data_IF_375441031496
#
_entry.id   IF_375441031496
#
_cell.length_a   1.000
_cell.length_b   1.000
_cell.length_c   1.000
_cell.angle_alpha   90.00
_cell.angle_beta   90.00
_cell.angle_gamma   90.00
#
_symmetry.space_group_name_H-M   'P 1'
#
loop_
_entity.id
_entity.type
_entity.pdbx_description
1 polymer ?
#
# COMPACT_ATOMS: atom_id res chain seq x y z
N UNK A 1 30.30 -25.78 3.08
CA UNK A 1 29.77 -26.86 3.56
C UNK A 1 28.98 -27.42 2.67
N UNK A 2 28.67 -27.92 2.01
CA UNK A 2 27.54 -28.21 0.73
C UNK A 2 26.43 -29.15 1.40
N UNK A 3 24.98 -28.80 1.85
CA UNK A 3 23.78 -29.62 2.35
C UNK A 3 23.23 -29.65 1.14
N UNK A 4 23.32 -30.57 0.39
CA UNK A 4 21.84 -31.22 -0.61
C UNK A 4 20.88 -31.42 0.39
N UNK A 5 19.53 -30.32 0.01
CA UNK A 5 18.58 -31.02 0.68
C UNK A 5 17.83 -31.67 -0.42
N UNK A 6 17.13 -33.11 -0.15
CA UNK A 6 16.65 -34.04 -1.38
C UNK A 6 14.82 -33.69 -2.11
N UNK A 7 14.63 -33.21 -3.25
CA UNK A 7 13.44 -33.18 -3.74
C UNK A 7 12.44 -33.96 -3.42
N UNK A 8 11.88 -33.77 -2.37
CA UNK A 8 10.55 -34.52 -2.03
C UNK A 8 10.18 -33.84 -0.83
N UNK A 9 8.74 -34.09 -0.79
CA UNK A 9 7.48 -34.17 -0.25
C UNK A 9 7.66 -32.55 0.22
N UNK A 10 6.37 -31.53 -0.32
CA UNK A 10 5.41 -30.99 0.04
C UNK A 10 3.74 -31.99 -0.25
N UNK A 11 3.59 -32.23 0.90
CA UNK A 11 2.58 -33.28 0.90
C UNK A 11 2.05 -33.45 2.05
N UNK A 12 1.87 -32.43 2.61
CA UNK A 12 1.39 -32.23 4.44
C UNK A 12 0.86 -30.79 4.65
N UNK A 13 -0.19 -30.52 4.37
CA UNK A 13 -0.89 -29.58 5.51
C UNK A 13 -2.51 -29.04 4.81
N UNK A 14 -3.43 -30.57 4.35
CA UNK A 14 -4.35 -30.68 3.77
C UNK A 14 -5.19 -31.76 4.37
N UNK A 15 -5.29 -31.77 5.86
CA UNK A 15 -6.11 -32.92 6.78
C UNK A 15 -6.30 -32.39 7.94
N UNK A 16 -7.16 -31.75 7.99
CA UNK A 16 -7.66 -31.37 9.23
C UNK A 16 -8.82 -30.20 8.91
N UNK A 17 -9.96 -30.55 8.91
CA UNK A 17 -11.50 -30.33 8.43
C UNK A 17 -12.79 -31.44 8.25
N UNK A 18 -12.65 -32.55 9.41
CA UNK A 18 -14.05 -33.13 9.00
C UNK A 18 -14.44 -33.48 10.44
N UNK A 19 -15.16 -32.70 11.05
CA UNK A 19 -16.10 -32.98 12.59
C UNK A 19 -17.53 -32.15 12.11
N UNK A 20 -18.35 -32.69 11.47
CA UNK A 20 -19.42 -32.47 11.61
C UNK A 20 -20.36 -32.53 12.66
N UNK A 21 -21.04 -31.31 13.89
CA UNK A 21 -21.70 -31.38 14.98
C UNK A 21 -22.38 -30.59 14.05
N UNK A 22 -23.89 -31.31 14.17
CA UNK A 22 -25.39 -31.15 14.44
C UNK A 22 -25.76 -30.31 15.41
N UNK A 23 -25.81 -28.77 15.19
CA UNK A 23 -26.49 -28.18 15.87
C UNK A 23 -27.91 -28.05 15.80
N UNK A 24 -28.72 -28.76 17.08
CA UNK A 24 -29.79 -29.05 17.08
C UNK A 24 -30.29 -27.38 17.87
N UNK A 25 -31.42 -26.93 17.23
CA UNK A 25 -32.20 -25.91 17.72
C UNK A 25 -32.56 -26.36 18.68
N UNK A 26 -32.85 -25.33 19.92
CA UNK A 26 -33.52 -25.39 21.38
C UNK A 26 -33.20 -24.00 21.77
N UNK A 27 -34.45 -23.25 21.85
CA UNK A 27 -35.11 -22.48 23.13
C UNK A 27 -34.63 -21.41 22.90
N UNK A 28 -35.85 -20.55 22.81
CA UNK A 28 -35.61 -18.91 22.62
C UNK A 28 -36.30 -18.66 23.49
N UNK A 29 -35.92 -18.30 24.91
CA UNK A 29 -36.40 -17.76 25.96
C UNK A 29 -35.68 -17.86 27.11
N UNK A 30 -34.29 -17.09 27.48
CA UNK A 30 -33.63 -16.27 28.44
C UNK A 30 -32.48 -15.55 27.66
N UNK A 31 -32.04 -15.86 26.88
CA UNK A 31 -30.41 -15.52 26.15
C UNK A 31 -30.48 -14.26 25.73
N UNK A 32 -31.50 -13.82 25.24
CA UNK A 32 -31.61 -12.78 24.30
C UNK A 32 -31.34 -11.45 25.03
N UNK A 33 -31.07 -11.54 26.70
CA UNK A 33 -31.13 -10.45 27.29
C UNK A 33 -29.79 -10.21 27.71
N UNK A 34 -29.24 -11.75 28.00
CA UNK A 34 -27.72 -11.70 28.08
C UNK A 34 -26.71 -11.64 27.26
N UNK A 35 -27.35 -11.95 26.08
CA UNK A 35 -26.33 -11.78 24.74
C UNK A 35 -26.42 -10.26 24.45
N UNK A 36 -27.15 -9.27 24.52
CA UNK A 36 -27.65 -7.86 24.69
C UNK A 36 -26.69 -7.24 25.90
N UNK A 37 -26.72 -7.69 26.86
CA UNK A 37 -25.99 -7.10 28.45
C UNK A 37 -24.23 -8.15 27.53
N UNK A 38 -24.00 -8.96 27.17
CA UNK A 38 -22.57 -8.73 27.26
C UNK A 38 -21.86 -8.46 25.29
N UNK A 39 -22.85 -7.89 24.90
CA UNK A 39 -23.13 -7.08 23.63
C UNK A 39 -22.45 -5.53 24.25
N UNK A 40 -23.42 -5.03 24.97
CA UNK A 40 -23.23 -3.67 25.55
C UNK A 40 -22.00 -3.60 26.72
N UNK A 41 -21.60 -4.89 27.06
CA UNK A 41 -20.55 -4.45 27.61
C UNK A 41 -18.93 -5.20 27.03
N UNK A 42 -19.28 -5.41 25.84
CA UNK A 42 -18.22 -5.74 24.81
C UNK A 42 -18.24 -4.35 23.71
N UNK A 43 -19.35 -3.24 23.62
CA UNK A 43 -19.64 -2.03 23.26
C UNK A 43 -18.96 -0.84 24.17
N UNK A 44 -18.90 -1.22 25.31
CA UNK A 44 -18.60 -0.54 26.88
C UNK A 44 -17.62 -0.89 27.21
N UNK A 45 -16.51 -1.91 26.51
CA UNK A 45 -15.40 -2.17 27.27
C UNK A 45 -14.42 -1.48 25.74
N UNK A 46 -14.94 -1.85 24.66
CA UNK A 46 -14.41 -0.77 23.44
C UNK A 46 -14.63 0.57 23.54
N UNK A 47 -15.42 0.88 24.18
CA UNK A 47 -15.58 2.68 24.36
C UNK A 47 -14.80 3.73 25.10
N UNK A 48 -13.08 2.92 25.12
CA UNK A 48 -12.47 4.20 26.57
C UNK A 48 -13.16 5.68 27.08
N UNK A 49 -14.30 5.27 28.29
CA UNK A 49 -15.28 6.69 28.43
C UNK A 49 -14.29 7.36 29.64
N UNK A 50 -13.56 7.64 29.77
CA UNK A 50 -12.26 8.06 30.62
C UNK A 50 -12.03 9.18 30.13
N UNK A 51 -12.54 10.33 29.69
CA UNK A 51 -12.27 11.35 28.66
C UNK A 51 -13.74 12.39 28.67
N UNK A 52 -13.61 13.75 27.70
CA UNK A 52 -14.49 14.00 27.46
C UNK A 52 -15.73 13.20 26.81
N UNK A 53 -17.15 12.91 27.83
CA UNK A 53 -18.13 12.42 27.07
C UNK A 53 -18.92 13.18 25.62
N UNK A 54 -18.20 14.25 25.38
CA UNK A 54 -18.97 14.83 23.81
C UNK A 54 -18.59 14.22 22.66
N UNK A 55 -17.35 13.74 23.07
CA UNK A 55 -16.38 13.07 21.73
C UNK A 55 -16.21 11.26 21.82
N UNK A 56 -16.94 10.87 20.93
CA UNK A 56 -16.40 9.32 20.88
C UNK A 56 -14.82 8.96 20.16
N UNK A 57 -14.70 7.83 21.01
CA UNK A 57 -13.51 7.15 20.49
C UNK A 57 -13.63 5.97 19.96
N UNK A 58 -13.07 5.85 18.74
CA UNK A 58 -13.03 4.28 18.07
C UNK A 58 -11.48 4.05 18.02
N UNK A 59 -11.24 2.57 17.67
CA UNK A 59 -9.87 2.06 18.04
C UNK A 59 -10.40 0.98 16.91
N UNK A 60 -9.12 1.21 16.01
CA UNK A 60 -9.59 0.58 14.78
C UNK A 60 -8.25 0.14 14.25
N UNK A 61 -7.85 -1.30 13.44
CA UNK A 61 -6.36 -1.21 12.93
C UNK A 61 -6.52 -2.30 12.36
N UNK A 62 -5.41 -3.25 12.10
CA UNK A 62 -4.53 -4.56 11.69
C UNK A 62 -3.28 -4.90 12.06
N UNK A 63 -2.54 -6.20 11.98
CA UNK A 63 -1.95 -6.62 12.24
C UNK A 63 -1.35 -7.65 10.96
N UNK A 64 -0.43 -7.02 10.24
CA UNK A 64 0.06 -8.17 9.23
C UNK A 64 1.51 -8.34 9.18
N UNK A 65 1.90 -10.22 9.29
CA UNK A 65 3.01 -10.26 9.02
C UNK A 65 3.18 -11.18 8.11
N UNK A 66 4.56 -11.16 7.07
CA UNK A 66 4.61 -12.20 6.03
C UNK A 66 6.20 -12.96 5.99
N UNK A 67 6.41 -13.94 5.71
CA UNK A 67 7.27 -15.30 5.46
C UNK A 67 7.53 -14.47 4.18
N UNK A 68 8.98 -14.63 3.23
CA UNK A 68 9.52 -14.19 2.19
C UNK A 68 10.62 -14.89 2.45
N UNK A 69 10.27 -15.74 1.40
CA UNK A 69 11.30 -16.57 0.34
C UNK A 69 11.88 -16.25 -0.92
N UNK A 70 13.11 -15.64 -0.55
CA UNK A 70 13.66 -14.91 -1.77
C UNK A 70 15.19 -15.48 -2.38
N UNK A 71 15.00 -15.52 -3.48
CA UNK A 71 16.45 -16.09 -4.36
C UNK A 71 16.95 -15.62 -5.45
N UNK A 72 17.72 -14.53 -5.47
CA UNK A 72 18.64 -13.53 -6.21
C UNK A 72 19.54 -13.92 -7.63
N UNK A 73 19.37 -15.33 -7.55
CA UNK A 73 20.05 -16.10 -8.52
C UNK A 73 21.35 -16.82 -8.02
N UNK A 74 22.16 -16.80 -6.96
CA UNK A 74 23.19 -16.77 -6.59
C UNK A 74 22.81 -17.33 -5.22
N UNK A 75 21.90 -16.40 -4.46
CA UNK A 75 21.77 -16.39 -2.76
C UNK A 75 20.42 -16.38 -2.72
N UNK A 76 19.99 -18.00 -1.39
CA UNK A 76 18.38 -17.34 -1.24
C UNK A 76 18.00 -17.86 0.34
N UNK A 77 16.97 -17.16 0.89
CA UNK A 77 17.14 -17.14 2.71
C UNK A 77 15.13 -17.26 2.32
N UNK A 78 15.49 -16.70 4.07
CA UNK A 78 13.83 -16.48 4.23
C UNK A 78 13.55 -15.57 5.24
N UNK A 79 12.95 -14.62 5.24
CA UNK A 79 13.03 -13.19 6.38
C UNK A 79 11.63 -13.43 6.52
N UNK A 80 10.90 -12.83 7.96
CA UNK A 80 10.14 -12.31 8.39
C UNK A 80 9.77 -10.96 8.50
N UNK A 81 8.88 -10.52 7.82
CA UNK A 81 8.69 -9.15 7.40
C UNK A 81 7.06 -8.77 7.59
N UNK A 82 6.71 -7.27 7.56
CA UNK A 82 5.75 -6.92 7.15
C UNK A 82 5.43 -6.27 5.85
N UNK A 83 4.25 -5.88 5.21
CA UNK A 83 4.12 -5.59 3.89
C UNK A 83 4.47 -4.34 3.32
N UNK A 84 4.93 -3.15 4.69
CA UNK A 84 6.04 -1.99 4.34
C UNK A 84 5.01 -0.90 4.56
N UNK A 85 5.89 0.26 4.62
CA UNK A 85 5.43 1.62 5.07
C UNK A 85 3.88 1.71 4.27
N UNK A 86 3.05 2.72 5.22
CA UNK A 86 1.95 3.04 4.99
C UNK A 86 0.93 2.22 4.82
N UNK A 87 1.03 0.75 4.45
CA UNK A 87 0.23 -0.64 4.92
C UNK A 87 0.80 -1.71 5.89
N UNK A 88 1.98 -1.22 6.72
CA UNK A 88 2.58 -1.60 7.88
C UNK A 88 1.11 -1.92 9.30
N UNK A 89 1.55 -2.83 10.20
CA UNK A 89 0.99 -3.05 10.65
C UNK A 89 0.45 -1.85 12.07
N UNK A 90 -0.73 -1.62 12.23
CA UNK A 90 -1.12 -0.16 12.88
C UNK A 90 -2.37 -0.32 13.65
N UNK A 91 -2.76 0.66 14.27
CA UNK A 91 -3.48 1.02 15.11
C UNK A 91 -4.10 3.08 15.02
N UNK A 92 -5.49 2.74 14.52
CA UNK A 92 -5.81 4.09 14.23
C UNK A 92 -6.76 4.36 15.57
N UNK A 93 -6.59 5.62 16.03
CA UNK A 93 -7.53 6.29 16.85
C UNK A 93 -8.26 7.41 16.39
N UNK A 94 -9.70 7.55 15.90
CA UNK A 94 -10.63 8.01 15.87
C UNK A 94 -11.34 8.80 16.93
N UNK A 95 -11.25 9.98 16.69
CA UNK A 95 -12.92 10.41 17.97
C UNK A 95 -14.10 11.42 16.99
N UNK A 96 -15.11 11.79 17.19
CA UNK A 96 -15.61 12.65 16.70
C UNK A 96 -17.01 13.09 17.59
N UNK A 97 -17.52 14.12 17.41
CA UNK A 97 -18.67 15.19 18.25
C UNK A 97 -19.60 15.72 17.38
N UNK A 98 -20.44 15.93 17.47
CA UNK A 98 -21.55 17.03 16.73
C UNK A 98 -21.48 18.31 17.39
N UNK A 99 -21.41 19.42 16.29
CA UNK A 99 -21.31 20.38 16.76
C UNK A 99 -22.67 21.37 16.44
N UNK A 100 -23.33 21.14 15.65
CA UNK A 100 -24.57 21.15 15.17
C UNK A 100 -25.20 20.18 14.29
N UNK A 101 -26.79 20.09 14.00
CA UNK A 101 -27.14 19.23 13.41
C UNK A 101 -26.36 19.70 11.76
N UNK A 102 -25.91 18.21 10.84
CA UNK A 102 -25.62 18.39 10.04
C UNK A 102 -23.81 18.62 10.14
N UNK A 103 -23.00 19.76 11.27
CA UNK A 103 -21.87 19.82 11.26
C UNK A 103 -21.02 18.89 12.26
N UNK A 104 -19.97 18.14 12.28
CA UNK A 104 -19.37 17.33 13.26
C UNK A 104 -18.08 18.12 12.79
N UNK A 105 -17.29 18.01 14.46
CA UNK A 105 -15.58 17.85 14.32
C UNK A 105 -15.33 16.50 14.44
N UNK A 106 -13.95 15.62 14.39
CA UNK A 106 -13.21 15.12 14.49
C UNK A 106 -11.77 14.73 14.62
N UNK A 107 -11.04 14.03 14.91
CA UNK A 107 -9.47 14.06 14.69
C UNK A 107 -9.43 12.32 14.21
N UNK A 108 -8.23 11.60 13.90
CA UNK A 108 -7.53 10.80 13.83
C UNK A 108 -6.57 11.05 13.63
N UNK A 109 -5.34 9.79 14.81
CA UNK A 109 -3.94 9.21 14.82
C UNK A 109 -3.87 7.71 14.68
N UNK A 110 -2.86 7.82 13.69
CA UNK A 110 -2.63 6.47 12.93
C UNK A 110 -0.99 6.54 13.70
N UNK A 111 -1.12 5.33 13.95
CA UNK A 111 0.31 4.80 14.46
C UNK A 111 0.65 3.55 13.67
N UNK A 112 1.63 3.06 12.71
CA UNK A 112 2.50 2.50 12.28
C UNK A 112 3.55 1.72 13.02
N UNK A 113 3.64 0.52 13.16
CA UNK A 113 4.98 -0.29 13.18
C UNK A 113 5.81 -0.69 12.02
N UNK A 114 6.86 -0.60 11.85
CA UNK A 114 7.78 -0.64 11.33
C UNK A 114 9.02 -1.45 11.70
N UNK A 115 9.09 -2.28 12.73
CA UNK A 115 10.57 -2.87 13.14
C UNK A 115 10.52 -4.15 12.27
N UNK A 116 9.81 -4.53 11.47
CA UNK A 116 10.04 -5.86 10.31
C UNK A 116 10.08 -5.02 8.88
N UNK A 117 10.52 -3.44 8.11
CA UNK A 117 9.77 -3.00 7.37
C UNK A 117 10.87 -3.77 6.48
N UNK A 118 9.91 -3.82 5.41
CA UNK A 118 10.36 -5.22 3.91
C UNK A 118 11.73 -3.89 3.09
N UNK A 119 11.11 -2.44 3.05
CA UNK A 119 11.75 -1.62 2.50
C UNK A 119 13.16 -1.65 2.50
N UNK A 120 14.26 -2.10 3.76
CA UNK A 120 14.92 -1.98 4.86
C UNK A 120 15.50 -3.69 4.09
N UNK A 121 15.03 -4.49 4.48
CA UNK A 121 15.41 -5.79 4.00
C UNK A 121 16.07 -6.51 2.64
N UNK A 122 17.81 -6.53 2.75
CA UNK A 122 18.62 -7.16 1.52
C UNK A 122 18.79 -8.15 2.22
N UNK A 123 19.81 -8.87 1.21
CA UNK A 123 21.05 -10.34 1.20
C UNK A 123 21.43 -9.68 2.66
N UNK A 124 22.16 -9.02 2.94
CA UNK A 124 22.86 -8.52 4.45
C UNK A 124 21.95 -8.30 5.52
N UNK A 125 21.01 -7.48 5.30
CA UNK A 125 19.93 -7.16 6.58
C UNK A 125 18.62 -7.79 6.50
N UNK A 126 18.21 -8.92 7.19
CA UNK A 126 17.40 -9.84 7.30
C UNK A 126 15.93 -8.73 7.96
N UNK A 127 16.26 -8.16 9.19
CA UNK A 127 15.46 -6.99 9.90
C UNK A 127 15.73 -5.62 9.59
N UNK A 128 14.96 -5.12 8.98
CA UNK A 128 14.74 -3.51 9.37
C UNK A 128 14.01 -2.70 10.10
N UNK A 129 14.68 -2.17 11.66
CA UNK A 129 13.45 -1.73 12.36
C UNK A 129 13.90 -0.61 12.36
N UNK A 130 12.88 0.29 11.98
CA UNK A 130 12.59 1.78 12.12
C UNK A 130 11.37 1.93 13.50
N UNK A 131 11.16 1.32 14.27
CA UNK A 131 9.94 1.40 15.27
C UNK A 131 8.74 1.71 15.15
N UNK A 132 7.84 2.41 16.15
CA UNK A 132 6.48 2.88 16.16
C UNK A 132 6.72 3.94 15.30
N UNK A 133 5.99 4.61 14.04
CA UNK A 133 5.67 6.01 14.22
C UNK A 133 4.56 6.76 14.12
N UNK A 134 4.56 7.82 14.23
CA UNK A 134 3.17 8.53 13.62
C UNK A 134 3.00 8.68 12.48
N UNK A 135 2.33 7.76 11.53
CA UNK A 135 1.71 7.95 10.11
C UNK A 135 1.09 9.04 10.26
N UNK A 136 0.19 9.12 10.42
CA UNK A 136 -1.08 10.34 10.48
C UNK A 136 -1.42 10.73 11.54
N UNK A 137 -1.30 12.59 11.71
CA UNK A 137 -2.32 13.10 13.41
C UNK A 137 -2.95 14.17 12.76
N UNK A 138 -4.59 14.35 12.54
CA UNK A 138 -5.29 15.46 12.24
C UNK A 138 -6.50 15.62 12.66
N UNK A 139 -6.68 16.66 12.84
CA UNK A 139 -8.32 17.11 13.29
C UNK A 139 -9.20 17.82 11.60
N UNK A 140 -10.33 17.79 11.91
CA UNK A 140 -11.35 17.75 10.66
C UNK A 140 -12.47 18.55 11.12
N UNK A 141 -13.13 19.28 10.61
CA UNK A 141 -14.43 19.85 10.24
C UNK A 141 -14.98 19.29 8.65
N UNK A 142 -16.02 18.28 9.42
CA UNK A 142 -17.31 17.98 8.32
C UNK A 142 -18.83 18.33 8.17
N UNK A 143 -19.02 18.33 6.97
CA UNK A 143 -20.40 19.07 6.89
C UNK A 143 -21.02 17.83 6.07
N UNK A 144 -22.38 17.73 5.83
CA UNK A 144 -23.17 16.65 5.29
C UNK A 144 -23.04 17.46 3.67
N UNK A 145 -23.12 18.68 3.89
CA UNK A 145 -23.44 19.43 2.59
C UNK A 145 -22.52 20.13 2.00
N UNK A 146 -21.38 20.47 2.24
CA UNK A 146 -20.31 21.20 2.45
C UNK A 146 -18.54 20.07 2.32
N UNK A 147 -18.62 19.15 2.73
CA UNK A 147 -17.85 18.19 2.72
C UNK A 147 -17.20 18.34 4.26
N UNK A 148 -15.28 18.14 4.00
CA UNK A 148 -14.47 17.95 4.84
C UNK A 148 -13.59 18.40 4.93
N UNK A 149 -13.10 19.47 5.65
CA UNK A 149 -11.66 20.11 5.74
C UNK A 149 -10.77 19.29 7.05
N UNK A 150 -9.81 18.75 6.66
CA UNK A 150 -8.66 18.21 7.51
C UNK A 150 -7.27 19.15 7.92
N UNK A 151 -6.74 19.21 9.05
CA UNK A 151 -5.46 19.98 8.91
C UNK A 151 -4.51 19.25 9.76
N UNK A 152 -3.61 19.03 9.69
CA UNK A 152 -2.59 17.85 10.28
C UNK A 152 -1.70 17.05 9.37
N UNK A 153 -0.68 16.35 10.30
CA UNK A 153 -0.32 15.38 9.47
C UNK A 153 -1.08 14.34 8.49
N UNK A 154 -2.14 14.53 7.32
CA UNK A 154 -2.49 13.70 6.51
C UNK A 154 -2.21 13.19 5.24
N UNK A 155 -2.63 12.27 4.96
CA UNK A 155 -2.52 11.84 2.97
C UNK A 155 -3.23 13.14 2.35
N UNK A 156 -2.18 13.68 1.74
CA UNK A 156 -2.88 14.68 1.01
C UNK A 156 -3.79 14.73 -0.57
N UNK A 157 -4.04 15.37 -0.77
CA UNK A 157 -5.56 14.50 -2.18
C UNK A 157 -5.63 13.55 -3.07
N UNK A 158 -4.09 14.17 -3.62
CA UNK A 158 -3.93 13.17 -4.51
C UNK A 158 -3.16 11.71 -4.28
N UNK A 159 -2.78 11.55 -3.12
CA UNK A 159 -2.05 10.39 -2.60
C UNK A 159 -3.39 9.10 -2.90
N UNK A 160 -2.33 8.29 -3.68
CA UNK A 160 -2.90 6.70 -3.69
C UNK A 160 -4.29 6.90 -4.85
N UNK A 161 -4.12 7.62 -5.92
CA UNK A 161 -5.26 8.77 -6.16
C UNK A 161 -5.59 7.03 -7.19
N UNK A 162 -4.25 6.31 -7.86
CA UNK A 162 -4.30 5.23 -8.75
C UNK A 162 -4.73 3.88 -8.51
N UNK A 163 -3.74 3.75 -6.69
CA UNK A 163 -3.89 2.85 -6.00
C UNK A 163 -5.31 2.25 -5.42
N UNK A 164 -5.87 3.17 -4.90
CA UNK A 164 -7.07 2.88 -4.13
C UNK A 164 -8.17 2.76 -4.66
N UNK A 165 -8.12 2.68 -5.88
CA UNK A 165 -8.96 2.05 -7.15
C UNK A 165 -9.47 0.70 -6.99
N UNK A 166 -8.32 -0.18 -6.46
CA UNK A 166 -8.67 -1.45 -6.50
C UNK A 166 -9.24 -1.99 -5.38
N UNK A 167 -10.61 -2.34 -5.88
CA UNK A 167 -11.74 -3.39 -4.99
C UNK A 167 -11.60 -4.72 -5.07
N UNK A 168 -10.12 -5.83 -5.18
CA UNK A 168 -10.21 -7.00 -5.78
C UNK A 168 -10.30 -7.04 -3.92
N UNK A 169 -9.78 -6.54 -3.04
CA UNK A 169 -9.75 -7.39 -2.02
C UNK A 169 -8.26 -7.68 -1.35
N UNK A 170 -7.09 -7.48 -2.61
CA UNK A 170 -5.57 -7.61 -2.40
C UNK A 170 -4.73 -6.26 -2.87
N UNK A 171 -5.06 -5.55 -2.52
CA UNK A 171 -4.85 -4.06 -2.53
C UNK A 171 -3.59 -4.19 -1.67
N UNK A 172 -3.59 -4.44 -0.37
CA UNK A 172 -2.40 -4.56 0.32
C UNK A 172 -1.79 -5.21 0.48
N UNK A 173 -2.47 -6.15 -0.42
CA UNK A 173 -0.92 -7.11 -0.39
C UNK A 173 -0.35 -7.28 -1.60
N UNK A 174 -0.94 -6.76 -2.61
CA UNK A 174 -0.16 -6.74 -4.12
C UNK A 174 -0.94 -5.04 -4.98
N UNK A 175 -0.21 -4.45 -4.47
CA UNK A 175 -0.44 -3.15 -5.54
C UNK A 175 0.94 -2.97 -6.69
N UNK A 176 0.75 -1.71 -6.99
CA UNK A 176 2.11 -1.61 -7.99
C UNK A 176 3.02 -0.63 -7.27
N UNK A 177 3.53 -0.91 -5.98
CA UNK A 177 4.41 0.17 -4.73
C UNK A 177 5.26 -0.79 -4.77
N UNK A 178 6.69 -0.60 -5.17
CA UNK A 178 7.26 -2.01 -4.28
C UNK A 178 8.00 -1.79 -2.68
N UNK A 179 7.25 -1.83 -1.84
CA UNK A 179 7.50 -2.34 -0.90
C UNK A 179 8.37 -3.53 -0.33
N UNK A 180 8.42 -4.49 -1.07
CA UNK A 180 8.77 -5.53 -0.99
C UNK A 180 9.66 -6.02 -1.85
N UNK A 181 11.48 -6.36 -1.93
CA UNK A 181 12.09 -6.43 -2.93
C UNK A 181 12.88 -5.51 -2.67
N UNK A 182 12.30 -3.83 -2.79
CA UNK A 182 13.44 -2.73 -3.60
C UNK A 182 14.32 -2.87 -2.64
N UNK A 183 14.59 -2.77 -1.85
CA UNK A 183 16.13 -3.12 -1.16
C UNK A 183 17.13 -3.55 -1.02
N UNK A 184 16.81 -4.73 -1.59
CA UNK A 184 18.19 -5.96 -2.32
C UNK A 184 18.59 -5.35 -3.60
N UNK A 185 19.96 -6.37 -3.25
CA UNK A 185 20.79 -5.37 -4.41
C UNK A 185 20.95 -6.42 -5.50
N UNK A 186 21.22 -5.62 -7.07
CA UNK A 186 21.15 -5.88 -7.96
C UNK A 186 22.46 -6.97 -8.16
N UNK A 187 22.47 -7.96 -8.88
CA UNK A 187 23.37 -9.03 -9.19
C UNK A 187 23.20 -8.80 -10.72
N UNK A 188 24.96 -9.01 -11.21
CA UNK A 188 25.43 -8.82 -12.86
C UNK A 188 26.15 -9.84 -12.80
N UNK A 189 26.20 -10.63 -13.64
CA UNK A 189 26.46 -12.06 -14.07
C UNK A 189 26.38 -12.75 -12.29
N UNK A 190 26.17 -12.86 -11.66
CA UNK A 190 26.32 -13.80 -10.13
C UNK A 190 26.99 -12.77 -9.58
N UNK A 191 27.49 -11.59 -9.83
CA UNK A 191 28.68 -10.38 -8.55
C UNK A 191 27.32 -9.52 -7.98
N UNK A 192 26.83 -9.70 -6.64
CA UNK A 192 26.39 -8.44 -6.05
C UNK A 192 27.22 -7.05 -6.31
N UNK A 193 26.40 -6.03 -6.72
CA UNK A 193 26.34 -4.48 -6.89
C UNK A 193 26.15 -3.92 -6.15
N UNK A 194 26.27 -2.93 -6.30
CA UNK A 194 26.17 -1.30 -5.22
C UNK A 194 24.84 -0.77 -5.66
N UNK A 195 23.78 -1.70 -6.84
CA UNK A 195 22.37 -0.76 -6.93
C UNK A 195 21.52 -1.61 -6.95
N UNK A 196 20.51 -1.41 -6.42
CA UNK A 196 18.98 -2.06 -5.38
C UNK A 196 18.24 -2.01 -6.94
N UNK A 197 17.27 -2.82 -6.36
CA UNK A 197 15.70 -3.29 -7.23
C UNK A 197 15.15 -1.51 -6.83
N UNK A 198 15.30 -0.81 -5.85
CA UNK A 198 14.49 0.25 -5.80
C UNK A 198 15.38 1.17 -6.27
N UNK A 199 16.68 1.09 -6.46
CA UNK A 199 17.30 2.54 -7.35
C UNK A 199 16.44 2.59 -8.64
N UNK A 200 15.37 1.70 -9.30
CA UNK A 200 14.89 1.50 -10.45
C UNK A 200 13.65 1.77 -10.66
N UNK A 201 13.09 2.48 -9.65
CA UNK A 201 11.65 2.67 -8.84
C UNK A 201 11.58 3.12 -8.05
N UNK A 202 12.69 4.80 -8.58
CA UNK A 202 12.72 5.67 -7.63
C UNK A 202 11.76 7.14 -7.90
N UNK A 203 11.56 7.43 -6.89
CA UNK A 203 10.36 9.17 -7.59
C UNK A 203 10.57 10.18 -6.39
N UNK A 204 11.83 11.15 -7.64
CA UNK A 204 12.05 12.59 -6.83
C UNK A 204 10.50 13.56 -6.34
N UNK A 205 9.46 13.56 -6.52
CA UNK A 205 8.65 14.73 -6.00
C UNK A 205 8.16 14.08 -4.84
N UNK A 206 8.35 12.74 -4.61
CA UNK A 206 8.05 12.11 -3.42
C UNK A 206 9.19 11.86 -2.34
N UNK A 207 10.78 12.28 -3.12
CA UNK A 207 12.10 12.47 -1.94
C UNK A 207 12.39 10.81 -1.79
N UNK A 208 11.37 9.67 -2.40
CA UNK A 208 11.59 8.41 -1.65
C UNK A 208 12.44 7.47 -2.10
N UNK A 209 13.88 7.17 -1.46
CA UNK A 209 14.85 6.36 -2.00
C UNK A 209 14.64 4.92 -1.99
N UNK A 210 13.26 4.43 -2.10
CA UNK A 210 13.59 2.88 -2.31
C UNK A 210 11.80 2.31 -2.61
N UNK A 211 12.10 2.48 -4.07
CA UNK A 211 11.01 1.96 -4.85
C UNK A 211 9.78 2.51 -4.59
N UNK A 212 10.09 4.24 -5.03
CA UNK A 212 9.22 4.79 -4.45
C UNK A 212 7.78 4.57 -4.78
N UNK A 213 6.91 5.67 -4.24
CA UNK A 213 5.35 5.46 -4.31
C UNK A 213 5.41 6.93 -4.90
N UNK A 214 5.33 7.08 -5.88
CA UNK A 214 5.19 8.22 -6.79
C UNK A 214 3.75 8.96 -7.07
N UNK A 215 2.75 7.83 -5.72
CA UNK A 215 1.30 8.02 -5.28
C UNK A 215 1.08 9.12 -4.29
N UNK A 216 2.03 9.67 -3.55
CA UNK A 216 2.18 10.50 -2.58
C UNK A 216 2.28 10.30 -1.37
N UNK A 217 2.34 11.00 -0.42
CA UNK A 217 2.50 11.31 0.94
C UNK A 217 1.68 11.74 1.94
N UNK A 218 1.97 11.05 3.19
CA UNK A 218 1.32 11.79 4.19
C UNK A 218 2.82 12.59 4.42
N UNK A 219 1.76 14.05 4.82
CA UNK A 219 2.48 15.21 5.31
C UNK A 219 2.02 16.44 5.79
N UNK A 220 2.07 17.22 6.24
CA UNK A 220 1.31 18.20 6.85
C UNK A 220 0.63 18.77 5.92
N UNK A 221 -0.25 19.39 6.31
CA UNK A 221 -1.04 20.31 5.25
C UNK A 221 -2.85 20.21 5.48
N UNK A 222 -3.08 21.22 4.79
CA UNK A 222 -4.47 21.20 4.61
C UNK A 222 -5.79 20.44 3.53
N UNK A 223 -6.54 19.90 3.89
CA UNK A 223 -7.20 19.27 2.68
C UNK A 223 -8.57 19.21 2.57
N UNK A 224 -8.97 19.40 1.52
CA UNK A 224 -10.68 19.25 1.35
C UNK A 224 -11.12 18.23 0.74
N UNK A 225 -12.01 17.59 1.03
CA UNK A 225 -12.90 16.62 0.55
C UNK A 225 -14.13 17.08 -0.34
N UNK A 226 -14.72 17.05 -0.97
CA UNK A 226 -16.09 17.36 -1.26
C UNK A 226 -17.22 16.38 -1.06
N UNK A 227 -18.25 16.24 -0.84
CA UNK A 227 -19.57 15.40 -0.73
C UNK A 227 -19.52 14.40 -2.01
N UNK A 228 -20.17 13.09 -1.78
CA UNK A 228 -19.68 12.68 -3.00
C UNK A 228 -21.18 12.69 -3.60
N UNK A 229 -21.32 12.79 -4.76
CA UNK A 229 -22.65 13.36 -5.39
C UNK A 229 -22.81 12.13 -6.67
N UNK A 230 -23.65 11.16 -6.83
CA UNK A 230 -23.60 10.31 -8.18
C UNK A 230 -22.74 9.28 -7.90
N UNK A 231 -21.83 8.99 -6.81
CA UNK A 231 -20.39 8.19 -7.06
C UNK A 231 -19.43 8.89 -7.46
N UNK A 232 -19.18 10.14 -7.94
CA UNK A 232 -18.10 11.14 -7.99
C UNK A 232 -18.25 12.23 -6.47
N UNK A 233 -16.84 12.05 -6.65
CA UNK A 233 -15.86 13.01 -5.25
C UNK A 233 -14.58 13.96 -5.73
N UNK A 234 -14.38 14.52 -5.19
CA UNK A 234 -12.81 15.92 -5.65
C UNK A 234 -12.55 16.14 -4.46
N UNK A 235 -10.90 16.19 -3.89
CA UNK A 235 -10.00 16.26 -3.48
C UNK A 235 -9.14 17.45 -4.15
N UNK A 236 -8.86 18.15 -3.00
CA UNK A 236 -7.70 19.44 -3.08
C UNK A 236 -7.09 19.81 -1.61
N UNK A 237 -5.59 19.81 -1.74
CA UNK A 237 -4.87 19.93 -0.46
C UNK A 237 -3.94 20.94 -1.00
N UNK A 238 -3.20 21.28 0.53
CA UNK A 238 -1.98 22.35 -0.07
C UNK A 238 -1.35 21.80 1.09
N UNK A 239 -0.38 21.06 1.21
CA UNK A 239 1.32 20.75 2.02
C UNK A 239 2.13 21.67 2.14
N UNK A 240 3.37 21.08 3.31
CA UNK A 240 4.20 22.26 3.62
C UNK A 240 5.35 21.74 2.58
N UNK A 241 5.70 22.60 2.20
CA UNK A 241 7.09 22.59 1.02
C UNK A 241 5.94 23.14 -0.23
N UNK A 242 5.39 24.14 0.20
CA UNK A 242 4.53 24.46 -1.53
C UNK A 242 3.64 23.03 -2.06
N UNK A 243 3.71 21.78 -1.60
CA UNK A 243 2.88 20.86 -2.26
C UNK A 243 1.37 20.93 -2.33
N UNK A 244 1.07 20.98 -3.66
CA UNK A 244 -0.32 20.99 -4.20
C UNK A 244 -1.05 19.89 -4.51
N UNK A 245 -2.19 19.06 -4.27
CA UNK A 245 -2.83 18.37 -5.18
C UNK A 245 -3.75 18.57 -5.38
N UNK A 246 -4.44 18.07 -6.41
CA UNK A 246 -5.83 17.84 -6.74
C UNK A 246 -6.25 16.25 -7.32
N UNK A 247 -7.22 15.64 -6.70
CA UNK A 247 -7.74 14.51 -7.38
C UNK A 247 -9.65 14.66 -7.33
N UNK A 248 -10.09 13.65 -8.29
CA UNK A 248 -11.27 12.89 -9.10
C UNK A 248 -11.04 11.49 -8.68
N UNK A 249 -12.47 11.05 -8.04
CA UNK A 249 -12.60 10.09 -7.66
C UNK A 249 -14.09 9.27 -8.32
N UNK A 250 -14.28 8.24 -8.69
CA UNK A 250 -15.72 7.20 -9.18
C UNK A 250 -15.55 6.72 -8.53
N UNK A 251 -17.18 5.90 -7.53
CA UNK A 251 -17.13 4.29 -7.05
C UNK A 251 -18.59 4.29 -7.58
N UNK A 252 -19.35 3.22 -7.68
CA UNK A 252 -20.10 3.07 -8.36
C UNK A 252 -20.67 1.52 -8.97
N UNK A 253 -22.33 1.20 -9.18
CA UNK A 253 -22.17 -0.19 -9.63
C UNK A 253 -22.90 0.38 -10.87
N UNK A 254 -22.71 -0.17 -12.72
CA UNK A 254 -23.69 0.18 -12.93
C UNK A 254 -23.41 -0.90 -14.64
N UNK A 255 -24.40 -1.36 -14.96
CA UNK A 255 -24.96 -2.54 -15.70
C UNK A 255 -24.47 -3.70 -15.43
N UNK A 256 -24.22 -4.21 -13.98
CA UNK A 256 -23.70 -5.83 -13.51
C UNK A 256 -21.83 -5.60 -13.24
N UNK A 257 -21.83 -4.15 -13.45
CA UNK A 257 -20.14 -4.15 -13.01
C UNK A 257 -19.98 -2.76 -12.08
N UNK A 258 -19.52 -3.45 -10.98
CA UNK A 258 -18.38 -2.60 -9.72
C UNK A 258 -17.30 -1.84 -10.41
N UNK A 259 -17.44 -0.86 -10.49
CA UNK A 259 -16.64 0.31 -10.95
C UNK A 259 -15.54 1.38 -9.94
N UNK A 260 -14.85 1.63 -9.78
CA UNK A 260 -13.89 2.56 -9.34
C UNK A 260 -12.88 2.95 -10.25
N UNK A 261 -12.69 4.46 -10.06
CA UNK A 261 -11.78 5.45 -10.91
C UNK A 261 -11.10 6.55 -9.90
N UNK A 262 -10.40 7.04 -10.28
CA UNK A 262 -9.53 7.41 -9.79
C UNK A 262 -7.98 8.43 -10.55
N UNK A 263 -8.30 9.57 -10.32
CA UNK A 263 -7.17 10.70 -10.75
C UNK A 263 -6.75 11.26 -10.42
N UNK A 264 -5.30 11.91 -10.24
CA UNK A 264 -4.75 13.22 -9.13
C UNK A 264 -3.54 13.62 -9.94
N UNK A 265 -3.28 14.54 -9.51
CA UNK A 265 -1.93 15.51 -9.91
C UNK A 265 -1.93 16.22 -8.52
N UNK A 266 -0.12 16.32 -8.51
CA UNK A 266 0.38 16.73 -7.83
C UNK A 266 1.32 17.83 -8.20
N UNK A 267 2.31 18.81 -7.40
CA UNK A 267 3.32 19.51 -7.90
C UNK A 267 3.68 20.07 -6.44
N UNK A 268 5.01 19.71 -6.30
CA UNK A 268 5.68 20.26 -5.53
C UNK A 268 7.20 21.01 -5.92
N UNK A 269 6.79 22.47 -5.37
CA UNK A 269 8.06 23.06 -5.99
C UNK A 269 8.97 23.93 -5.20
N UNK A 270 9.20 22.48 -3.48
CA UNK A 270 9.60 23.19 -3.09
C UNK A 270 11.25 22.42 -2.87
N UNK A 271 12.00 23.41 -2.14
CA UNK A 271 13.59 23.00 -1.84
C UNK A 271 13.39 21.69 -1.31
N UNK A 272 14.34 20.84 -1.61
CA UNK A 272 14.44 19.12 -1.08
C UNK A 272 15.28 19.38 0.04
N UNK A 273 14.78 18.95 1.19
CA UNK A 273 14.96 19.06 2.48
C UNK A 273 16.45 17.71 2.31
N UNK A 274 17.43 18.46 1.66
CA UNK A 274 18.96 18.10 2.28
C UNK A 274 19.46 19.05 3.32
N UNK A 275 20.50 18.84 4.30
CA UNK A 275 21.44 20.00 4.58
C UNK A 275 22.69 20.04 4.25
N UNK A 276 22.52 21.41 3.41
CA UNK A 276 21.77 22.49 3.39
C UNK A 276 20.86 22.39 2.10
N UNK A 277 19.75 23.14 2.83
CA UNK A 277 18.55 23.14 1.72
C UNK A 277 19.05 23.87 0.43
N UNK A 278 18.75 23.35 -0.91
CA UNK A 278 19.19 23.74 -1.76
C UNK A 278 17.87 24.50 -2.71
N UNK A 279 17.48 25.63 -2.52
CA UNK A 279 16.04 25.74 -3.78
C UNK A 279 16.63 26.03 -5.01
N UNK A 280 16.38 25.28 -5.69
CA UNK A 280 16.59 25.25 -7.61
C UNK A 280 15.37 25.83 -8.25
N UNK A 281 14.27 26.20 -7.26
CA UNK A 281 13.48 26.91 -8.20
C UNK A 281 12.65 26.12 -9.04
N UNK A 282 12.94 24.84 -9.05
CA UNK A 282 12.17 23.74 -9.78
C UNK A 282 10.80 23.28 -9.63
N UNK A 283 10.45 22.83 -10.39
CA UNK A 283 9.12 22.24 -10.09
C UNK A 283 9.40 20.45 -10.15
N UNK A 284 8.62 19.71 -9.75
CA UNK A 284 8.09 18.39 -10.39
C UNK A 284 6.64 18.25 -9.89
N UNK A 285 6.27 17.64 -11.00
CA UNK A 285 4.69 17.20 -11.00
C UNK A 285 4.74 15.57 -10.94
N UNK A 286 3.89 15.36 -10.66
CA UNK A 286 3.33 13.92 -10.61
C UNK A 286 1.72 13.60 -10.94
N UNK A 287 1.47 13.11 -12.45
CA UNK A 287 -0.19 12.96 -12.93
C UNK A 287 -0.16 11.21 -12.13
N UNK A 288 -0.78 10.30 -11.78
CA UNK A 288 -1.28 9.63 -11.62
C UNK A 288 -2.93 8.97 -11.97
N UNK A 289 -3.29 7.99 -12.57
CA UNK A 289 -4.83 7.50 -13.02
C UNK A 289 -5.13 5.91 -12.33
N UNK A 290 -6.10 5.70 -12.52
CA UNK A 290 -6.28 4.06 -11.77
C UNK A 290 -7.71 3.60 -12.32
N UNK A 291 -8.30 2.49 -12.50
CA UNK A 291 -9.30 2.12 -12.58
C UNK A 291 -9.56 0.79 -12.36
N UNK A 292 -10.74 0.38 -11.72
CA UNK A 292 -11.04 -1.20 -11.46
C UNK A 292 -12.32 -1.57 -12.19
N UNK A 293 -12.41 -2.61 -12.50
CA UNK A 293 -13.83 -3.38 -13.15
C UNK A 293 -14.02 -4.60 -12.32
N UNK A 294 -14.95 -4.50 -11.96
CA UNK A 294 -15.32 -6.26 -11.50
C UNK A 294 -16.47 -6.21 -12.40
N UNK A 295 -17.19 -8.07 -12.71
CA UNK A 295 -18.20 -8.21 -13.52
C UNK A 295 -18.89 -9.01 -12.28
N UNK A 296 -19.75 -8.33 -11.27
CA UNK A 296 -20.49 -8.92 -10.04
C UNK A 296 -20.78 -10.26 -10.22
N UNK A 297 -21.10 -11.28 -11.23
CA UNK A 297 -22.21 -12.26 -11.31
C UNK A 297 -20.68 -12.86 -11.31
N UNK A 298 -19.58 -12.80 -12.19
CA UNK A 298 -18.60 -13.91 -12.31
C UNK A 298 -17.54 -13.56 -11.28
N UNK A 299 -17.25 -12.69 -10.70
CA UNK A 299 -16.35 -12.36 -9.87
C UNK A 299 -15.22 -11.67 -10.34
N UNK A 300 -15.30 -11.72 -12.13
CA UNK A 300 -13.67 -10.97 -12.85
C UNK A 300 -13.63 -9.62 -12.72
N UNK A 301 -12.38 -9.42 -12.70
CA UNK A 301 -12.23 -8.43 -12.17
C UNK A 301 -10.78 -8.13 -13.03
N UNK A 302 -10.80 -6.31 -13.36
CA UNK A 302 -8.89 -6.04 -13.66
C UNK A 302 -9.17 -4.64 -12.86
N UNK A 303 -8.19 -4.65 -12.54
CA UNK A 303 -7.28 -3.40 -12.42
C UNK A 303 -6.05 -2.85 -12.85
N UNK A 304 -6.23 -1.38 -13.73
CA UNK A 304 -5.10 -0.70 -14.09
C UNK A 304 -4.66 0.44 -13.08
N UNK A 305 -3.27 1.09 -13.83
CA UNK A 305 -2.79 1.83 -12.95
C UNK A 305 -1.83 2.56 -13.53
N UNK A 306 -1.42 3.87 -14.00
CA UNK A 306 -0.54 4.66 -14.33
C UNK A 306 0.13 6.05 -13.98
N UNK A 307 0.98 5.92 -13.90
CA UNK A 307 1.53 7.10 -12.90
C UNK A 307 3.10 7.60 -14.02
N UNK A 308 2.94 8.97 -13.86
CA UNK A 308 4.10 9.79 -14.64
C UNK A 308 4.64 10.97 -13.73
N UNK A 309 5.79 11.08 -13.83
CA UNK A 309 6.82 12.03 -12.91
C UNK A 309 7.04 13.05 -14.00
N UNK A 310 7.39 14.64 -13.80
CA UNK A 310 7.78 15.28 -14.59
C UNK A 310 8.34 15.97 -14.01
N UNK A 311 10.04 16.43 -13.72
CA UNK A 311 10.71 16.61 -13.08
C UNK A 311 11.44 18.15 -13.37
N UNK A 312 10.83 18.37 -14.56
CA UNK A 312 11.32 19.88 -15.37
C UNK A 312 12.77 20.79 -14.99
N UNK A 313 13.88 19.37 -15.27
CA UNK A 313 15.28 19.52 -15.08
C UNK A 313 16.03 20.29 -14.36
N UNK A 314 15.45 19.78 -13.24
CA UNK A 314 15.77 19.62 -11.69
C UNK A 314 16.95 18.81 -11.71
N UNK A 315 17.83 19.38 -11.59
CA UNK A 315 19.52 18.25 -10.73
C UNK A 315 19.53 17.84 -9.39
N UNK A 316 19.64 16.76 -9.06
CA UNK A 316 20.58 15.97 -7.95
C UNK A 316 21.60 17.05 -7.29
N UNK A 317 22.12 16.62 -6.11
CA UNK A 317 22.88 17.37 -5.37
C UNK A 317 24.06 17.28 -5.81
N UNK A 318 24.43 15.47 -6.60
CA UNK A 318 25.75 15.39 -7.31
C UNK A 318 25.36 16.28 -8.71
N UNK A 319 24.40 16.92 -9.14
CA UNK A 319 24.49 18.05 -10.21
C UNK A 319 24.00 17.11 -11.22
N UNK A 320 23.51 15.87 -11.08
CA UNK A 320 22.66 14.88 -12.69
C UNK A 320 21.76 15.30 -12.58
N UNK A 321 20.67 15.64 -13.87
CA UNK A 321 19.57 15.75 -14.23
C UNK A 321 18.74 14.46 -13.48
N UNK A 322 17.50 15.31 -13.00
CA UNK A 322 16.24 14.22 -12.61
C UNK A 322 15.52 13.47 -14.24
N UNK A 323 15.50 12.32 -14.22
CA UNK A 323 15.24 12.04 -15.34
C UNK A 323 13.22 11.98 -15.01
N UNK A 324 12.64 12.73 -16.10
CA UNK A 324 11.48 12.15 -16.23
C UNK A 324 10.91 10.97 -16.24
N UNK A 325 9.75 10.27 -15.48
CA UNK A 325 9.73 8.70 -15.36
C UNK A 325 8.18 8.56 -15.71
N UNK A 326 8.11 7.36 -15.95
CA UNK A 326 6.54 6.80 -15.71
C UNK A 326 6.42 5.46 -15.30
N UNK A 327 5.45 4.85 -15.05
CA UNK A 327 5.01 3.71 -14.66
C UNK A 327 3.53 3.02 -15.18
N UNK A 328 3.67 1.72 -15.24
CA UNK A 328 2.05 1.57 -15.44
C UNK A 328 1.68 0.03 -14.53
N UNK A 329 0.86 -0.22 -14.60
CA UNK A 329 0.48 -1.12 -13.68
C UNK A 329 -0.57 -2.42 -13.66
N UNK A 330 -0.59 -3.28 -14.15
CA UNK A 330 -2.22 -4.03 -14.69
C UNK A 330 -2.35 -5.81 -13.96
N UNK A 331 -3.53 -5.48 -13.24
CA UNK A 331 -3.84 -6.89 -12.34
C UNK A 331 -5.22 -6.78 -12.50
N UNK A 332 -5.25 -8.00 -12.84
CA UNK A 332 -6.36 -9.35 -13.54
C UNK A 332 -6.70 -10.45 -12.55
N UNK A 333 -8.12 -10.43 -12.30
CA UNK A 333 -8.12 -12.23 -11.49
C UNK A 333 -9.69 -12.59 -11.57
N UNK A 334 -9.79 -13.24 -10.31
CA UNK A 334 -11.38 -13.80 -9.61
C UNK A 334 -11.66 -13.53 -8.70
N UNK A 335 -12.58 -12.95 -7.69
CA UNK A 335 -12.67 -12.80 -6.17
C UNK A 335 -14.50 -13.35 -6.61
N UNK A 336 -14.12 -14.92 -5.59
CA UNK A 336 -15.74 -15.35 -5.61
C UNK A 336 -15.62 -16.02 -4.17
N UNK A 337 -16.68 -16.37 -3.81
CA UNK A 337 -16.99 -17.50 -2.42
C UNK A 337 -17.04 -18.81 -2.87
N UNK A 338 -16.09 -19.72 -2.68
CA UNK A 338 -15.63 -21.02 -3.49
C UNK A 338 -15.87 -21.75 -1.75
N UNK A 339 -15.60 -21.13 -0.87
CA UNK A 339 -15.14 -22.01 0.18
C UNK A 339 -16.48 -20.47 1.43
N UNK A 340 -16.58 -21.41 2.17
CA UNK A 340 -17.78 -20.73 3.63
C UNK A 340 -16.84 -19.57 4.32
N UNK A 341 -15.99 -19.76 4.23
CA UNK A 341 -14.58 -18.83 5.01
C UNK A 341 -15.16 -17.50 4.88
N UNK A 342 -15.21 -17.21 3.20
CA UNK A 342 -15.36 -16.06 2.83
C UNK A 342 -15.09 -16.16 1.05
N UNK A 343 -14.22 -14.63 0.68
CA UNK A 343 -13.77 -14.88 -0.77
C UNK A 343 -12.92 -15.35 -0.58
N UNK A 344 -12.19 -15.73 -2.03
CA UNK A 344 -11.35 -16.73 -2.43
C UNK A 344 -10.86 -15.75 -3.64
N UNK A 345 -9.67 -15.26 -3.82
CA UNK A 345 -9.23 -14.56 -5.39
C UNK A 345 -8.12 -14.81 -4.95
N UNK A 346 -7.90 -15.00 -6.44
CA UNK A 346 -6.94 -15.64 -7.40
C UNK A 346 -6.46 -14.21 -8.59
N UNK A 347 -5.15 -13.94 -8.67
CA UNK A 347 -5.19 -12.79 -9.40
C UNK A 347 -3.59 -12.86 -9.93
N UNK A 348 -3.30 -12.56 -11.34
CA UNK A 348 -1.76 -12.19 -11.96
C UNK A 348 -1.67 -10.54 -11.58
N UNK A 349 -0.87 -10.38 -12.00
CA UNK A 349 -0.13 -9.15 -11.73
C UNK A 349 0.83 -8.55 -12.57
N UNK A 350 0.98 -7.42 -13.28
CA UNK A 350 2.59 -7.09 -14.45
C UNK A 350 2.57 -5.60 -14.17
N UNK A 351 3.85 -4.86 -14.09
CA UNK A 351 4.53 -3.52 -13.90
C UNK A 351 5.26 -3.00 -14.50
N UNK A 352 5.64 -2.05 -14.88
CA UNK A 352 6.93 -1.79 -15.62
C UNK A 352 7.11 -0.14 -14.99
N UNK A 353 8.35 0.00 -14.63
CA UNK A 353 9.01 1.33 -14.10
C UNK A 353 9.63 1.68 -15.06
N UNK A 354 9.64 2.67 -15.73
CA UNK A 354 10.60 3.24 -16.68
C UNK A 354 11.21 4.67 -16.76
N UNK A 355 12.22 4.45 -16.76
CA UNK A 355 13.24 5.48 -16.27
C UNK A 355 13.19 6.60 -15.10
N UNK A 356 12.46 5.74 -14.47
CA UNK A 356 12.74 6.25 -12.60
C UNK A 356 13.89 5.63 -11.86
N UNK A 357 14.72 6.34 -12.36
CA UNK A 357 16.64 6.32 -11.74
C UNK A 357 16.97 7.14 -10.46
N UNK A 358 17.34 6.19 -9.28
CA UNK A 358 17.87 7.10 -8.43
C UNK A 358 19.05 7.84 -8.23
N UNK A 359 19.51 9.00 -7.82
CA UNK A 359 20.64 9.57 -7.90
C UNK A 359 21.85 8.61 -7.94
N UNK A 360 21.42 7.33 -7.20
CA UNK A 360 22.78 6.34 -7.22
C UNK A 360 22.90 5.63 -8.65
N UNK A 361 21.76 5.16 -9.26
CA UNK A 361 21.88 5.02 -10.55
C UNK A 361 22.51 6.14 -11.62
N UNK A 362 21.83 6.96 -11.30
CA UNK A 362 22.78 8.24 -12.63
C UNK A 362 23.98 8.37 -11.82
N UNK A 363 24.69 8.42 -10.79
CA UNK A 363 26.01 8.36 -10.37
C UNK A 363 26.77 7.32 -11.38
N UNK A 364 25.85 5.92 -10.76
CA UNK A 364 26.66 4.76 -12.13
C UNK A 364 26.41 4.81 -13.46
N UNK A 365 26.32 6.11 -13.66
CA UNK A 365 26.10 5.98 -15.62
C UNK A 365 25.18 5.73 -16.06
N UNK A 366 23.93 5.42 -15.12
CA UNK A 366 22.65 5.11 -16.00
C UNK A 366 21.86 6.19 -16.81
N UNK A 367 21.49 6.12 -18.22
CA UNK A 367 21.14 6.82 -18.99
C UNK A 367 19.30 6.56 -19.43
N UNK A 368 19.29 5.07 -19.31
CA UNK A 368 17.65 4.47 -18.94
C UNK A 368 17.34 3.48 -18.33
N UNK A 369 16.54 2.77 -18.17
CA UNK A 369 15.71 2.07 -17.37
C UNK A 369 14.61 1.73 -17.34
N UNK A 370 14.68 0.13 -17.66
CA UNK A 370 12.86 -0.58 -17.67
C UNK A 370 13.18 -1.59 -16.34
N UNK A 371 12.47 -1.59 -15.60
CA UNK A 371 12.08 -2.39 -14.67
C UNK A 371 10.78 -3.24 -14.65
N UNK A 372 10.79 -4.10 -14.66
CA UNK A 372 9.76 -5.21 -14.74
C UNK A 372 9.10 -5.81 -13.26
N UNK A 373 7.84 -6.38 -13.08
CA UNK A 373 7.73 -6.95 -12.37
C UNK A 373 6.23 -7.96 -12.74
N UNK A 374 6.71 -8.60 -12.63
CA UNK A 374 5.44 -9.84 -12.52
C UNK A 374 5.06 -10.69 -11.67
N UNK A 375 3.94 -10.74 -11.15
CA UNK A 375 3.15 -11.76 -9.96
C UNK A 375 2.00 -12.77 -10.21
N UNK A 376 1.84 -13.21 -9.05
CA UNK A 376 0.66 -14.12 -9.19
C UNK A 376 0.25 -14.44 -7.75
N UNK A 377 -0.99 -14.49 -7.22
CA UNK A 377 -1.10 -14.86 -5.89
C UNK A 377 -2.55 -15.44 -5.58
N UNK A 378 -2.70 -16.04 -4.60
CA UNK A 378 -4.18 -16.30 -4.01
C UNK A 378 -4.18 -15.71 -2.39
N UNK A 379 -5.32 -15.13 -2.01
CA UNK A 379 -5.93 -14.35 -1.07
C UNK A 379 -6.75 -15.23 -0.65
N UNK A 380 -7.38 -15.91 0.86
CA UNK A 380 -8.43 -16.53 1.35
C UNK A 380 -8.98 -15.26 2.01
N UNK A 381 -9.74 -14.90 2.56
CA UNK A 381 -10.48 -13.79 3.36
C UNK A 381 -11.51 -14.89 4.46
N UNK A 382 -11.25 -14.57 5.59
CA UNK A 382 -11.78 -15.32 6.38
C UNK A 382 -12.80 -14.41 7.75
N UNK A 383 -14.05 -14.19 6.75
CA UNK A 383 -14.90 -13.55 7.25
C UNK A 383 -15.10 -13.33 9.26
N UNK A 384 -15.08 -14.18 9.68
CA UNK A 384 -15.36 -15.00 11.22
C UNK A 384 -14.74 -14.11 11.66
N UNK A 385 -13.48 -13.97 11.34
CA UNK A 385 -12.07 -13.56 11.95
C UNK A 385 -11.45 -12.04 11.73
N UNK A 386 -12.33 -11.63 10.72
CA UNK A 386 -11.99 -10.77 10.35
C UNK A 386 -10.35 -10.63 9.17
N UNK A 387 -9.99 -11.75 9.20
CA UNK A 387 -8.80 -12.10 8.69
C UNK A 387 -8.19 -12.18 6.98
N UNK A 388 -7.46 -12.24 6.47
CA UNK A 388 -7.05 -12.73 5.25
C UNK A 388 -5.52 -13.11 4.91
N UNK A 389 -5.53 -14.43 4.61
CA UNK A 389 -4.57 -15.20 4.42
C UNK A 389 -3.99 -15.28 2.59
N UNK A 390 -2.77 -14.82 2.57
CA UNK A 390 -2.31 -15.04 0.96
C UNK A 390 -1.11 -16.35 1.29
N UNK A 391 -0.62 -16.68 -0.33
CA UNK A 391 0.60 -16.99 -1.08
C UNK A 391 0.59 -16.20 -2.14
N UNK A 392 1.70 -15.04 -2.57
CA UNK A 392 2.22 -14.59 -3.77
C UNK A 392 3.67 -14.88 -3.81
N UNK A 393 3.82 -14.82 -5.59
CA UNK A 393 4.75 -14.91 -5.95
C UNK A 393 5.07 -13.47 -6.61
N UNK A 394 6.89 -13.37 -6.90
CA UNK A 394 6.76 -12.01 -7.68
C UNK A 394 8.18 -12.53 -8.16
N UNK A 395 8.20 -11.72 -9.59
CA UNK A 395 9.77 -11.68 -10.03
C UNK A 395 10.23 -10.18 -10.48
N UNK A 396 11.11 -10.06 -10.59
CA UNK A 396 11.73 -8.81 -11.21
C UNK A 396 12.70 -8.98 -12.24
N UNK A 397 12.57 -8.38 -13.12
CA UNK A 397 13.79 -7.90 -14.22
C UNK A 397 14.14 -6.49 -14.54
N UNK A 398 15.56 -6.23 -14.49
CA UNK A 398 15.30 -4.57 -15.28
C UNK A 398 16.50 -4.69 -16.44
N UNK A 399 16.06 -3.83 -17.09
CA UNK A 399 17.44 -3.67 -18.25
C UNK A 399 17.85 -2.23 -17.75
N UNK A 400 19.20 -1.58 -17.78
CA UNK A 400 19.78 -0.31 -17.68
C UNK A 400 20.60 -0.22 -18.55
N UNK A 401 20.61 0.86 -19.06
CA UNK A 401 21.60 1.28 -20.33
C UNK A 401 22.60 2.47 -19.38
N UNK A 402 24.01 2.61 -20.16
CA UNK A 402 24.74 3.62 -19.65
C UNK A 402 25.45 3.13 -18.74
N UNK A 403 25.58 2.01 -17.77
CA UNK A 403 26.33 1.22 -16.62
C UNK A 403 27.41 0.66 -17.53
N UNK A 404 28.21 0.50 -16.25
CA UNK A 404 28.93 -0.79 -16.89
C UNK A 404 28.61 -2.06 -15.91
N UNK A 405 27.34 -2.30 -15.97
CA UNK A 405 26.56 -3.72 -15.49
C UNK A 405 26.44 -4.42 -16.22
N UNK A 406 26.56 -5.99 -16.82
CA UNK A 406 26.28 -6.57 -17.33
C UNK A 406 25.01 -7.15 -17.51
N UNK A 407 24.38 -8.26 -17.71
CA UNK A 407 23.39 -9.14 -17.38
C UNK A 407 22.65 -8.66 -15.95
N UNK A 408 21.71 -8.01 -15.73
CA UNK A 408 21.23 -8.43 -14.41
C UNK A 408 20.39 -9.55 -14.13
N UNK A 409 20.80 -10.38 -13.13
CA UNK A 409 20.23 -11.64 -12.87
C UNK A 409 18.97 -11.43 -12.07
N UNK A 410 17.59 -12.14 -12.56
CA UNK A 410 16.34 -12.37 -11.94
C UNK A 410 16.35 -12.24 -10.15
N UNK A 411 15.44 -11.23 -9.47
CA UNK A 411 15.04 -11.53 -8.24
C UNK A 411 13.56 -12.41 -8.17
N UNK A 412 13.70 -12.93 -7.99
CA UNK A 412 12.29 -13.56 -6.91
C UNK A 412 11.88 -14.41 -5.97
N UNK A 413 10.71 -14.22 -5.13
CA UNK A 413 10.14 -14.42 -3.85
C UNK A 413 9.03 -15.11 -4.10
N UNK A 414 8.48 -16.05 -2.67
CA UNK A 414 7.23 -16.50 -2.66
C UNK A 414 6.93 -15.76 -0.94
N UNK A 415 5.93 -14.77 -1.16
CA UNK A 415 5.19 -14.88 0.36
C UNK A 415 4.11 -15.26 0.49
N UNK A 416 3.86 -15.47 1.85
CA UNK A 416 2.88 -15.87 2.59
C UNK A 416 2.73 -15.09 4.09
N UNK A 417 1.43 -14.91 4.27
CA UNK A 417 1.38 -14.51 5.45
C UNK A 417 -0.14 -14.12 6.08
N UNK A 418 -0.59 -13.16 6.99
CA UNK A 418 -1.58 -13.17 7.17
C UNK A 418 -1.74 -11.93 7.90
N UNK A 419 -3.19 -11.08 7.51
CA UNK A 419 -4.04 -9.96 8.11
C UNK A 419 -4.72 -10.24 8.84
N UNK A 420 -5.04 -9.35 10.00
CA UNK A 420 -6.10 -9.53 11.21
C UNK A 420 -6.74 -8.13 11.32
N UNK A 421 -7.62 -7.63 10.92
CA UNK A 421 -8.34 -6.47 11.25
C UNK A 421 -9.46 -6.37 12.80
N UNK A 422 -9.06 -5.50 13.43
CA UNK A 422 -9.69 -4.96 14.73
C UNK A 422 -10.85 -3.63 14.98
#
# INVERSE_FOLDING_TARGET
VTSKFPAGRIAVLIAFLSTACAASAADLGSDCCADLEERIAELEATSARKGNRKVSLSVTGYVTKQIMFWDDGAERNAYISDIGPTQATNVRFTGEASITPGWKAGYMIRLQDLSDNPMGSSQSVQNSDLGLNTQMAHWYIASKDLGKLSVGKNALAAKSAAMFTDLSGTQVIANYVLFDGGAFFLRSNGVLTNLRWGDFGYCYAQQRPWGGDCDGIVMSGVRYDSPTYAGFSVSASWGEDDDWEVAGRYAGNVSGFKLALGVGYSVNTDERTQPPPVSTGKESAVFQAGGYAQHIATGLFLHAAYGAEDNHGVETLAGFTEPNSHQWYVKSGIRRQWLPLGHTVIYAEYGAYIDQMSPAALAAGATSSEFERFGAGLVQEVDAASMSLWVKYREHHADVEGTSLGDIDEFRYVSTGALISF
#
